data_IF_737342583841
#
_entry.id   IF_737342583841
#
_cell.length_a   1.000
_cell.length_b   1.000
_cell.length_c   1.000
_cell.angle_alpha   90.00
_cell.angle_beta   90.00
_cell.angle_gamma   90.00
#
_symmetry.space_group_name_H-M   'P 1'
#
loop_
_entity.id
_entity.type
_entity.pdbx_description
1 polymer ?
#
# COMPACT_ATOMS: atom_id res chain seq x y z
N UNK A 1 -1.37 -44.23 6.21
CA UNK A 1 -0.85 -42.95 6.23
C UNK A 1 0.51 -43.60 5.35
N UNK A 2 1.34 -44.21 5.42
CA UNK A 2 2.44 -45.01 5.13
C UNK A 2 2.41 -44.71 3.50
N UNK A 3 1.36 -45.85 3.61
CA UNK A 3 0.99 -46.45 1.87
C UNK A 3 0.38 -45.28 0.87
N UNK A 4 -0.47 -44.19 1.98
CA UNK A 4 -0.97 -43.56 1.15
C UNK A 4 0.23 -42.18 0.43
N UNK A 5 1.05 -41.94 0.95
CA UNK A 5 2.42 -41.18 1.01
C UNK A 5 3.11 -41.61 -0.03
N UNK A 6 3.05 -42.71 -0.05
CA UNK A 6 4.06 -43.20 -0.93
C UNK A 6 3.85 -43.62 -2.39
N UNK A 7 2.17 -43.91 -2.80
CA UNK A 7 1.48 -43.71 -3.51
C UNK A 7 1.02 -42.37 -4.25
N UNK A 8 1.28 -41.13 -3.32
CA UNK A 8 1.39 -39.64 -3.73
C UNK A 8 2.38 -39.58 -4.24
N UNK A 9 3.97 -39.96 -3.66
CA UNK A 9 4.93 -40.08 -4.25
C UNK A 9 5.79 -40.52 -5.43
N UNK A 10 4.90 -41.85 -5.97
CA UNK A 10 5.17 -42.48 -7.10
C UNK A 10 4.17 -41.52 -8.23
N UNK A 11 2.98 -41.38 -8.08
CA UNK A 11 2.05 -40.60 -8.81
C UNK A 11 3.03 -39.26 -9.57
N UNK A 12 3.46 -38.49 -8.12
CA UNK A 12 4.22 -37.54 -8.32
C UNK A 12 5.37 -37.10 -9.39
N UNK A 13 6.33 -38.18 -9.10
CA UNK A 13 7.60 -38.73 -9.47
C UNK A 13 6.91 -39.05 -11.41
N UNK A 14 6.33 -39.83 -11.22
CA UNK A 14 5.50 -40.41 -12.49
C UNK A 14 5.47 -38.91 -13.43
N UNK A 15 4.47 -38.34 -12.96
CA UNK A 15 3.96 -37.04 -13.70
C UNK A 15 5.17 -36.86 -14.47
N UNK A 16 5.81 -35.95 -12.92
CA UNK A 16 7.17 -34.98 -13.47
C UNK A 16 8.15 -35.66 -14.34
N UNK A 17 8.31 -36.71 -14.18
CA UNK A 17 9.10 -37.81 -15.26
C UNK A 17 8.41 -37.96 -16.83
N UNK A 18 7.39 -37.99 -16.83
CA UNK A 18 6.20 -37.89 -17.89
C UNK A 18 6.69 -36.60 -18.77
N UNK A 19 6.08 -35.32 -18.06
CA UNK A 19 5.96 -34.60 -18.25
C UNK A 19 7.98 -33.39 -18.70
N UNK A 20 8.99 -34.12 -18.22
CA UNK A 20 10.18 -33.74 -18.42
C UNK A 20 10.49 -34.69 -20.25
N UNK A 21 10.05 -35.89 -20.00
CA UNK A 21 10.07 -36.48 -21.44
C UNK A 21 9.85 -35.73 -22.53
N UNK A 22 8.38 -35.64 -22.31
CA UNK A 22 7.50 -34.73 -22.98
C UNK A 22 8.71 -33.34 -23.81
N UNK A 23 8.46 -32.66 -22.89
CA UNK A 23 9.42 -31.33 -23.08
C UNK A 23 10.48 -31.70 -23.66
N UNK A 24 11.77 -32.90 -23.31
CA UNK A 24 12.99 -33.07 -24.25
C UNK A 24 12.55 -33.76 -25.48
N UNK A 25 11.25 -33.96 -25.70
CA UNK A 25 10.73 -34.55 -27.19
C UNK A 25 10.54 -33.22 -27.88
N UNK A 26 10.02 -32.62 -27.51
CA UNK A 26 9.53 -30.82 -28.39
C UNK A 26 11.05 -30.36 -28.33
N UNK A 27 11.78 -30.24 -27.55
CA UNK A 27 13.21 -29.95 -28.09
C UNK A 27 14.09 -30.23 -29.40
N UNK A 28 13.72 -31.86 -29.80
CA UNK A 28 14.04 -32.33 -30.71
C UNK A 28 15.37 -33.39 -29.80
N UNK A 29 15.65 -33.53 -28.55
CA UNK A 29 16.66 -33.82 -27.74
C UNK A 29 16.40 -35.69 -28.55
N UNK A 30 16.97 -35.73 -29.63
CA UNK A 30 16.67 -37.36 -29.82
C UNK A 30 17.93 -38.23 -29.70
N UNK A 31 18.95 -37.29 -29.21
CA UNK A 31 20.36 -38.39 -28.64
C UNK A 31 20.34 -39.58 -28.01
N UNK A 32 20.58 -40.45 -28.42
CA UNK A 32 20.08 -41.62 -27.27
C UNK A 32 22.03 -42.09 -26.95
N UNK A 33 22.41 -41.35 -26.68
CA UNK A 33 24.04 -41.23 -26.58
C UNK A 33 24.11 -41.25 -25.01
N UNK A 34 24.91 -41.46 -24.24
CA UNK A 34 25.18 -41.34 -22.93
C UNK A 34 24.95 -40.18 -22.42
N UNK A 35 25.58 -39.41 -23.35
CA UNK A 35 25.82 -37.99 -23.10
C UNK A 35 24.32 -37.43 -23.38
N UNK A 36 23.38 -37.53 -24.17
CA UNK A 36 22.16 -37.37 -24.73
C UNK A 36 21.22 -37.62 -23.62
N UNK A 37 21.32 -38.53 -23.17
CA UNK A 37 20.30 -39.50 -21.69
C UNK A 37 21.01 -38.35 -20.71
N UNK A 38 21.97 -38.19 -20.88
CA UNK A 38 22.46 -36.99 -19.57
C UNK A 38 21.65 -35.51 -19.28
N UNK A 39 22.29 -35.33 -20.58
CA UNK A 39 21.93 -33.76 -20.83
C UNK A 39 19.70 -33.53 -20.74
N UNK A 40 19.37 -34.66 -21.32
CA UNK A 40 18.11 -35.05 -21.30
C UNK A 40 17.63 -34.95 -19.56
N UNK A 41 18.28 -35.59 -18.51
CA UNK A 41 17.98 -35.70 -17.07
C UNK A 41 18.07 -34.57 -16.58
N UNK A 42 19.34 -33.46 -16.89
CA UNK A 42 19.47 -32.55 -16.66
C UNK A 42 18.38 -31.33 -16.64
N UNK A 43 17.61 -31.39 -17.99
CA UNK A 43 17.02 -30.65 -18.76
C UNK A 43 15.75 -31.02 -18.28
N UNK A 44 15.08 -31.92 -17.93
CA UNK A 44 14.04 -32.37 -17.35
C UNK A 44 13.54 -32.31 -16.07
N UNK A 45 14.92 -32.57 -15.36
CA UNK A 45 15.03 -31.70 -14.29
C UNK A 45 14.80 -30.53 -13.38
N UNK A 46 15.70 -29.39 -14.08
CA UNK A 46 15.37 -27.94 -14.43
C UNK A 46 13.99 -27.97 -14.33
N UNK A 47 13.18 -28.32 -15.84
CA UNK A 47 11.77 -27.94 -15.79
C UNK A 47 10.73 -28.14 -14.78
N UNK A 48 11.30 -29.76 -14.30
CA UNK A 48 10.43 -29.98 -13.20
C UNK A 48 10.25 -29.43 -11.88
N UNK A 49 11.71 -28.64 -11.75
CA UNK A 49 12.13 -27.94 -10.72
C UNK A 49 11.32 -26.69 -10.91
N UNK A 50 11.43 -26.00 -11.78
CA UNK A 50 10.74 -25.00 -12.32
C UNK A 50 8.72 -25.20 -11.93
N UNK A 51 8.19 -25.70 -12.93
CA UNK A 51 6.54 -26.38 -12.54
C UNK A 51 6.18 -26.48 -11.05
N UNK A 52 7.51 -27.00 -10.20
CA UNK A 52 7.18 -27.04 -9.12
C UNK A 52 7.15 -25.92 -8.14
N UNK A 53 8.10 -24.90 -8.45
CA UNK A 53 8.19 -23.63 -8.10
C UNK A 53 6.85 -22.92 -8.14
N UNK A 54 6.54 -22.68 -9.69
CA UNK A 54 5.49 -22.46 -10.34
C UNK A 54 4.16 -22.82 -9.78
N UNK A 55 3.94 -24.41 -9.38
CA UNK A 55 3.09 -25.43 -8.32
C UNK A 55 2.26 -24.29 -6.96
N UNK A 56 3.98 -24.31 -6.34
CA UNK A 56 4.16 -23.79 -4.77
C UNK A 56 3.25 -22.32 -4.80
N UNK A 57 3.68 -21.74 -5.71
CA UNK A 57 3.72 -20.31 -5.60
C UNK A 57 2.36 -19.92 -6.10
N UNK A 58 1.74 -21.10 -7.32
CA UNK A 58 -0.36 -20.76 -7.14
C UNK A 58 -0.98 -21.22 -6.42
N UNK A 59 -0.87 -22.52 -5.67
CA UNK A 59 -1.14 -22.93 -4.27
C UNK A 59 -0.92 -22.11 -3.33
N UNK A 60 -0.35 -21.23 -2.93
CA UNK A 60 -0.05 -20.00 -1.76
C UNK A 60 -1.30 -19.12 -2.51
N UNK A 61 -1.16 -18.48 -3.79
CA UNK A 61 -2.24 -18.02 -4.10
C UNK A 61 -3.43 -18.03 -4.32
N UNK A 62 -3.85 -19.30 -4.40
CA UNK A 62 -4.91 -20.18 -3.98
C UNK A 62 -5.28 -20.28 -2.12
N UNK A 63 -4.49 -20.75 -1.66
CA UNK A 63 -4.75 -20.56 -0.10
C UNK A 63 -4.90 -19.64 0.53
N UNK A 64 -4.08 -18.28 -0.22
CA UNK A 64 -4.16 -17.27 0.12
C UNK A 64 -5.86 -16.29 -0.29
N UNK A 65 -5.93 -16.57 -1.19
CA UNK A 65 -7.54 -16.20 -1.83
C UNK A 65 -8.79 -16.71 -1.22
N UNK A 66 -8.64 -18.21 -0.85
CA UNK A 66 -9.91 -18.90 -0.33
C UNK A 66 -9.22 -18.64 1.15
N UNK A 67 -8.72 -18.55 2.00
CA UNK A 67 -8.44 -17.97 3.32
C UNK A 67 -9.48 -16.58 3.51
N UNK A 68 -8.90 -15.79 2.78
CA UNK A 68 -9.37 -14.32 2.93
C UNK A 68 -10.43 -14.58 2.78
N UNK A 69 -11.43 -15.32 1.62
CA UNK A 69 -12.44 -15.56 1.26
C UNK A 69 -13.47 -16.24 2.52
N UNK A 70 -12.68 -16.98 2.99
CA UNK A 70 -13.59 -17.90 4.35
C UNK A 70 -13.75 -17.14 5.80
N UNK A 71 -12.90 -16.56 5.44
CA UNK A 71 -12.72 -15.71 6.70
C UNK A 71 -13.03 -14.01 6.94
N UNK A 72 -13.53 -13.90 5.48
CA UNK A 72 -13.86 -12.32 5.48
C UNK A 72 -15.02 -11.86 6.41
N UNK A 73 -15.41 -12.47 6.65
CA UNK A 73 -16.86 -12.15 7.59
C UNK A 73 -16.11 -11.63 9.38
N UNK A 74 -14.53 -13.06 9.56
CA UNK A 74 -14.16 -12.46 10.93
C UNK A 74 -13.45 -11.43 10.71
N UNK A 75 -12.79 -11.07 9.65
CA UNK A 75 -11.94 -9.72 8.94
C UNK A 75 -12.98 -8.45 9.00
N UNK A 76 -14.06 -8.50 8.94
CA UNK A 76 -14.92 -7.86 8.82
C UNK A 76 -15.95 -7.39 10.22
N UNK A 77 -15.55 -7.83 11.32
CA UNK A 77 -15.74 -7.68 12.65
C UNK A 77 -15.12 -6.70 13.27
N UNK A 78 -15.59 -5.89 14.22
CA UNK A 78 -15.51 -4.73 14.55
C UNK A 78 -14.29 -4.83 15.67
N UNK A 79 -13.77 -6.18 16.18
CA UNK A 79 -13.11 -6.45 17.18
C UNK A 79 -11.73 -6.80 16.30
N UNK A 80 -11.32 -6.63 15.04
CA UNK A 80 -9.99 -6.47 14.56
C UNK A 80 -9.80 -5.35 14.39
N UNK A 81 -10.51 -4.46 14.51
CA UNK A 81 -9.64 -2.83 14.31
C UNK A 81 -9.60 -2.20 15.09
N UNK A 82 -7.78 -2.06 15.29
CA UNK A 82 -6.89 -0.96 16.25
C UNK A 82 -8.15 0.34 15.91
N UNK A 83 -8.45 0.93 17.39
CA UNK A 83 -9.09 2.24 17.80
C UNK A 83 -7.60 3.28 18.45
N UNK A 84 -7.79 4.15 17.36
CA UNK A 84 -7.14 5.74 17.62
C UNK A 84 -8.02 6.93 18.35
N UNK A 85 -7.68 7.56 19.33
CA UNK A 85 -8.62 8.47 19.99
C UNK A 85 -7.92 9.53 18.96
N UNK A 86 -9.29 10.29 18.57
CA UNK A 86 -8.94 11.63 17.62
C UNK A 86 -9.05 12.92 18.88
N UNK A 87 -10.39 12.78 19.15
CA UNK A 87 -11.03 13.66 20.40
C UNK A 87 -12.39 13.40 20.83
N UNK A 88 -12.84 14.06 21.64
CA UNK A 88 -14.11 13.79 22.41
C UNK A 88 -15.01 12.74 21.62
N UNK A 89 -15.55 13.52 19.98
CA UNK A 89 -16.12 12.98 19.22
C UNK A 89 -15.97 12.56 17.99
N UNK A 90 -14.58 12.10 18.12
CA UNK A 90 -14.18 11.03 16.54
C UNK A 90 -12.92 10.13 17.39
N UNK A 91 -13.11 8.86 16.32
CA UNK A 91 -12.68 8.12 16.58
C UNK A 91 -12.16 7.40 15.48
N UNK A 92 -10.70 7.20 15.12
CA UNK A 92 -10.20 6.66 13.92
C UNK A 92 -10.03 4.82 14.22
N UNK A 93 -10.52 4.29 13.33
CA UNK A 93 -10.33 2.64 13.17
C UNK A 93 -9.60 1.87 11.99
N UNK A 94 -8.67 1.11 12.21
CA UNK A 94 -7.81 0.95 11.40
C UNK A 94 -7.79 -0.41 11.78
N UNK A 95 -7.45 -1.59 10.43
CA UNK A 95 -6.75 -2.74 10.44
C UNK A 95 -5.55 -3.16 9.86
N UNK A 96 -3.85 -3.53 10.79
CA UNK A 96 -2.89 -3.39 10.28
C UNK A 96 -2.70 -4.04 8.60
N UNK A 97 -2.51 -3.64 7.82
CA UNK A 97 -2.04 -4.07 5.96
C UNK A 97 -3.23 -3.71 5.79
N UNK A 98 -4.58 -3.52 6.22
CA UNK A 98 -5.94 -3.82 5.22
C UNK A 98 -6.24 -1.58 5.25
N UNK A 99 -6.76 -1.54 4.22
CA UNK A 99 -6.87 0.07 3.41
C UNK A 99 -8.50 0.25 3.53
N UNK A 100 -9.43 0.25 4.62
CA UNK A 100 -10.42 0.12 4.63
C UNK A 100 -11.20 0.69 6.36
N UNK A 101 -10.04 1.48 6.58
CA UNK A 101 -10.10 2.46 7.46
C UNK A 101 -10.97 3.42 8.04
N UNK A 102 -11.44 3.61 9.19
CA UNK A 102 -12.60 4.69 9.04
C UNK A 102 -12.43 5.84 10.37
N UNK A 103 -13.37 6.77 10.24
CA UNK A 103 -13.63 7.71 11.24
C UNK A 103 -15.33 7.68 11.83
N UNK A 104 -15.30 7.13 13.38
CA UNK A 104 -16.61 7.10 13.97
C UNK A 104 -16.53 8.23 14.33
N UNK A 105 -17.73 9.06 14.50
CA UNK A 105 -18.31 10.01 15.55
C UNK A 105 -19.04 9.35 16.77
N UNK A 106 -19.10 10.32 17.81
CA UNK A 106 -19.82 9.79 19.24
C UNK A 106 -20.79 9.42 18.76
N UNK A 107 -21.71 9.25 18.47
CA UNK A 107 -23.12 8.98 18.04
C UNK A 107 -23.06 7.92 16.85
N UNK A 108 -21.89 7.02 16.90
CA UNK A 108 -21.88 5.76 16.33
C UNK A 108 -22.12 6.19 14.59
N UNK A 109 -21.55 7.27 14.15
CA UNK A 109 -21.99 7.26 12.72
C UNK A 109 -20.40 6.97 12.33
N UNK A 110 -20.25 6.64 11.12
CA UNK A 110 -19.12 6.23 10.31
C UNK A 110 -19.20 7.63 9.54
N UNK A 111 -18.55 8.12 9.40
CA UNK A 111 -18.50 9.37 8.59
C UNK A 111 -17.40 9.44 7.53
N UNK A 112 -15.79 8.72 7.75
CA UNK A 112 -15.07 8.66 6.88
C UNK A 112 -14.48 7.29 6.39
N UNK A 113 -14.23 6.72 5.31
CA UNK A 113 -13.99 5.51 4.93
C UNK A 113 -13.40 5.25 4.09
N UNK A 114 -12.79 4.38 3.75
CA UNK A 114 -11.72 3.46 2.65
C UNK A 114 -9.91 4.76 2.98
N UNK A 115 -9.81 4.95 4.59
CA UNK A 115 -9.00 5.17 4.95
C UNK A 115 -7.70 4.63 4.50
N UNK A 116 -6.52 4.99 4.29
CA UNK A 116 -5.52 3.71 4.31
C UNK A 116 -4.21 4.20 5.14
N UNK A 117 -4.25 5.53 5.62
CA UNK A 117 -3.54 5.89 6.63
C UNK A 117 -4.12 7.33 6.81
N UNK A 118 -3.71 7.85 7.98
CA UNK A 118 -3.51 9.47 8.56
C UNK A 118 -2.66 9.93 8.78
N UNK A 119 -2.35 10.93 8.80
CA UNK A 119 -1.42 11.75 9.57
C UNK A 119 -1.93 13.12 10.10
N UNK A 120 -1.53 13.04 11.84
CA UNK A 120 -2.02 14.23 12.31
C UNK A 120 -1.26 15.68 12.65
N UNK A 121 -2.45 16.69 12.44
CA UNK A 121 -1.65 17.90 12.39
C UNK A 121 -0.73 18.00 13.28
N UNK A 122 -0.02 19.20 13.38
CA UNK A 122 1.12 19.49 14.62
C UNK A 122 0.18 21.03 15.32
N UNK A 123 0.51 20.93 16.33
CA UNK A 123 0.03 22.20 17.72
C UNK A 123 -1.48 22.28 17.41
N UNK A 124 -2.20 23.05 17.42
CA UNK A 124 -3.84 23.51 17.56
C UNK A 124 -4.12 23.21 16.79
N UNK A 125 -4.03 22.59 14.88
CA UNK A 125 -4.36 22.30 14.06
C UNK A 125 -5.50 21.26 14.32
N UNK A 126 -6.55 21.05 13.79
CA UNK A 126 -7.89 20.55 14.03
C UNK A 126 -7.80 19.46 12.42
N UNK A 127 -7.45 19.91 11.83
CA UNK A 127 -7.07 18.99 10.35
C UNK A 127 -6.12 17.80 10.26
N UNK A 128 -6.49 16.48 10.10
CA UNK A 128 -5.81 15.47 10.07
C UNK A 128 -6.25 14.82 8.35
N UNK A 129 -4.95 15.15 7.72
CA UNK A 129 -4.49 14.39 6.41
C UNK A 129 -4.70 12.96 6.31
N UNK A 130 -5.50 12.62 5.71
CA UNK A 130 -5.64 11.23 5.30
C UNK A 130 -5.67 10.96 3.51
N UNK A 131 -4.88 9.47 3.17
CA UNK A 131 -5.30 8.88 1.93
C UNK A 131 -6.14 7.53 1.69
N UNK A 132 -6.70 7.63 0.81
CA UNK A 132 -7.43 6.64 0.17
C UNK A 132 -7.35 5.94 -0.59
N UNK A 133 -5.83 5.94 -1.10
CA UNK A 133 -4.92 5.44 -2.17
C UNK A 133 -4.31 5.86 -3.33
N UNK A 134 -5.47 6.31 -4.24
CA UNK A 134 -5.14 7.35 -4.92
C UNK A 134 -5.39 8.79 -4.60
N UNK A 135 -5.96 9.43 -3.82
CA UNK A 135 -5.33 10.79 -3.52
C UNK A 135 -5.71 11.14 -1.78
N UNK A 136 -5.20 12.53 -1.58
CA UNK A 136 -5.27 12.99 -0.03
C UNK A 136 -5.79 14.00 0.19
N UNK A 137 -6.73 13.98 1.67
CA UNK A 137 -7.27 15.20 1.93
C UNK A 137 -7.31 15.11 3.21
N UNK A 138 -8.54 15.94 3.64
CA UNK A 138 -7.95 16.46 5.33
C UNK A 138 -9.87 16.23 5.71
N UNK A 139 -9.86 15.74 6.85
CA UNK A 139 -11.18 15.40 7.87
C UNK A 139 -10.71 16.53 9.01
N UNK A 140 -11.95 16.48 9.87
CA UNK A 140 -11.76 17.46 11.20
C UNK A 140 -11.68 16.54 12.20
N UNK A 141 -10.40 16.27 13.18
CA UNK A 141 -10.94 15.36 13.95
C UNK A 141 -11.57 15.67 15.27
N UNK A 142 -11.87 16.77 15.15
CA UNK A 142 -13.04 17.31 16.28
C UNK A 142 -14.69 17.22 16.34
N UNK A 143 -14.71 17.28 14.67
CA UNK A 143 -16.11 16.59 13.90
C UNK A 143 -16.28 15.12 13.57
N UNK A 144 -15.09 15.01 13.13
CA UNK A 144 -15.35 13.54 12.08
C UNK A 144 -15.41 13.22 10.96
N UNK A 145 -15.58 14.76 10.17
CA UNK A 145 -16.42 15.48 9.05
C UNK A 145 -15.38 15.43 8.10
N UNK A 146 -15.43 15.35 6.47
CA UNK A 146 -14.19 15.48 5.71
C UNK A 146 -14.82 17.33 5.16
N UNK A 147 -13.35 17.64 6.17
CA UNK A 147 -13.10 19.10 5.24
C UNK A 147 -12.95 19.83 3.68
N UNK A 148 -11.54 18.62 3.55
CA UNK A 148 -11.33 18.49 2.04
C UNK A 148 -11.19 17.24 1.31
N UNK A 149 -12.05 17.28 0.65
CA UNK A 149 -11.78 16.15 -0.24
C UNK A 149 -10.69 15.47 -0.36
N UNK A 150 -10.69 14.22 -0.91
CA UNK A 150 -9.04 13.73 -1.52
C UNK A 150 -9.54 14.23 -3.02
N UNK A 151 -7.88 15.06 -3.25
CA UNK A 151 -7.97 15.91 -4.00
C UNK A 151 -6.31 16.10 -4.72
N UNK A 152 -5.31 16.08 -3.75
CA UNK A 152 -4.47 16.16 -4.35
C UNK A 152 -3.34 14.82 -4.33
N UNK A 153 -2.24 14.48 -5.35
CA UNK A 153 -1.59 13.24 -4.90
C UNK A 153 -0.72 13.26 -4.44
N UNK A 154 -0.11 14.45 -3.23
CA UNK A 154 0.28 14.78 -2.18
C UNK A 154 0.08 16.15 -1.45
N UNK A 155 -0.37 15.33 0.16
CA UNK A 155 -0.55 16.43 0.77
C UNK A 155 0.06 16.64 2.25
N UNK A 156 0.54 17.13 2.87
CA UNK A 156 1.25 17.09 4.44
C UNK A 156 0.81 17.28 5.44
N UNK A 157 0.76 17.46 6.61
CA UNK A 157 -0.04 17.82 7.97
C UNK A 157 -0.07 19.42 7.99
N UNK A 158 -1.66 19.74 8.27
CA UNK A 158 -1.44 21.25 8.66
C UNK A 158 -0.64 21.88 9.98
N UNK A 159 0.14 22.51 10.11
CA UNK A 159 1.07 23.26 11.02
C UNK A 159 0.34 24.81 10.74
N UNK A 160 -0.10 25.33 11.84
CA UNK A 160 -0.19 27.11 12.43
C UNK A 160 -0.82 27.45 10.98
N UNK A 161 -2.02 26.76 10.89
CA UNK A 161 -3.38 27.00 10.08
C UNK A 161 -2.88 26.80 8.52
N UNK A 162 -1.72 26.56 8.38
CA UNK A 162 -1.76 25.94 6.70
C UNK A 162 -1.20 24.41 6.43
N UNK A 163 -1.19 24.24 5.32
CA UNK A 163 -0.92 22.73 5.14
C UNK A 163 -0.04 23.10 3.44
N UNK A 164 0.93 21.99 3.34
CA UNK A 164 1.23 22.25 1.74
C UNK A 164 0.75 21.31 1.15
N UNK A 165 0.42 21.70 -0.17
CA UNK A 165 -0.01 20.02 -1.15
C UNK A 165 0.78 20.25 -2.27
N UNK A 166 0.67 19.37 -3.05
CA UNK A 166 1.10 19.26 -4.57
C UNK A 166 -0.05 19.61 -5.46
N UNK A 167 -0.24 20.71 -5.73
CA UNK A 167 -1.07 21.03 -7.24
C UNK A 167 -1.11 21.25 -8.67
N UNK A 168 -0.84 20.02 -9.42
CA UNK A 168 -0.39 19.29 -10.74
C UNK A 168 0.97 19.90 -10.36
N UNK A 169 1.70 19.43 -10.22
CA UNK A 169 3.27 19.26 -9.24
C UNK A 169 3.64 20.71 -9.12
N UNK A 170 3.10 21.14 -8.58
CA UNK A 170 3.30 22.71 -7.82
C UNK A 170 3.35 22.91 -6.79
N UNK A 171 3.88 23.07 -6.02
CA UNK A 171 4.10 23.09 -4.15
C UNK A 171 2.87 24.31 -3.97
N UNK A 172 1.57 24.21 -3.65
CA UNK A 172 1.30 25.18 -2.54
C UNK A 172 0.97 25.00 -1.40
N UNK A 173 0.46 26.34 -0.33
CA UNK A 173 -0.12 26.51 0.69
C UNK A 173 -1.57 26.89 0.53
N UNK A 174 -2.61 25.94 1.50
CA UNK A 174 -3.82 25.82 1.65
C UNK A 174 -4.34 26.34 2.81
N UNK A 175 -5.32 26.72 3.52
CA UNK A 175 -5.97 26.88 4.59
C UNK A 175 -7.12 25.95 4.73
N UNK A 176 -7.32 26.48 5.77
CA UNK A 176 -8.33 24.57 6.21
C UNK A 176 -9.70 24.75 5.54
N UNK A 177 -9.93 25.94 4.98
CA UNK A 177 -11.37 25.51 3.65
C UNK A 177 -10.93 24.94 2.20
N UNK A 178 -9.32 25.03 2.22
CA UNK A 178 -8.63 24.15 0.82
C UNK A 178 -8.98 25.19 -0.28
N UNK A 179 -8.46 26.94 0.29
CA UNK A 179 -8.06 28.05 -0.54
C UNK A 179 -6.37 28.03 -0.62
N UNK A 180 -5.95 28.02 -1.54
CA UNK A 180 -4.38 28.69 -1.82
C UNK A 180 -4.34 29.94 -1.38
N UNK A 181 -3.34 29.71 -0.22
CA UNK A 181 -2.47 31.49 0.41
C UNK A 181 -1.82 31.66 0.07
N UNK A 182 -0.93 30.35 -0.16
CA UNK A 182 0.76 31.08 -0.86
C UNK A 182 0.82 29.99 -2.24
N UNK A 183 1.09 31.02 -3.13
CA UNK A 183 1.94 29.55 -4.37
C UNK A 183 3.39 30.80 -4.65
N UNK A 184 4.16 29.97 -4.30
CA UNK A 184 5.61 30.42 -4.71
C UNK A 184 6.34 29.72 -5.87
N UNK A 185 5.43 29.05 -6.81
CA UNK A 185 5.69 28.19 -7.61
C UNK A 185 7.26 27.63 -7.68
N UNK A 186 7.16 26.94 -6.34
CA UNK A 186 8.11 25.58 -6.95
C UNK A 186 7.63 24.49 -7.08
N UNK A 187 8.41 23.70 -7.65
CA UNK A 187 8.05 22.32 -8.38
C UNK A 187 8.28 21.02 -7.00
N UNK A 188 7.02 20.34 -7.38
CA UNK A 188 7.35 19.45 -6.22
C UNK A 188 7.97 18.14 -7.15
N UNK A 189 9.38 17.93 -6.49
CA UNK A 189 10.25 17.08 -6.26
C UNK A 189 9.84 15.84 -5.73
N UNK A 190 10.18 14.22 -6.43
CA UNK A 190 9.75 12.85 -6.07
C UNK A 190 10.72 12.89 -5.26
N UNK A 191 10.11 12.53 -3.76
CA UNK A 191 10.76 12.03 -2.38
C UNK A 191 10.67 13.46 -1.63
N UNK A 192 10.69 14.43 -2.00
CA UNK A 192 10.95 15.52 -0.81
C UNK A 192 9.93 15.45 -0.28
N UNK A 193 10.61 16.12 1.09
CA UNK A 193 9.45 15.99 2.31
C UNK A 193 8.59 17.24 1.94
N UNK A 194 7.00 17.39 2.57
CA UNK A 194 6.33 18.55 2.77
C UNK A 194 7.20 19.59 3.25
N UNK A 195 7.01 20.71 2.99
CA UNK A 195 6.90 22.32 3.69
C UNK A 195 6.00 22.20 4.81
N UNK A 196 6.73 22.33 5.59
CA UNK A 196 5.52 22.56 7.19
C UNK A 196 5.97 24.09 7.89
N UNK A 197 4.95 24.70 8.26
CA UNK A 197 5.07 26.04 8.56
C UNK A 197 5.06 25.75 10.32
N UNK A 198 6.55 26.03 11.08
CA UNK A 198 6.55 26.10 12.74
C UNK A 198 6.53 27.55 13.22
N UNK A 199 6.11 27.85 14.11
CA UNK A 199 5.75 29.54 14.54
C UNK A 199 5.80 30.28 13.61
N UNK A 200 4.97 30.62 12.84
CA UNK A 200 4.60 31.12 11.69
C UNK A 200 5.57 30.85 10.75
N UNK A 201 6.61 30.61 10.45
CA UNK A 201 7.87 30.56 9.29
C UNK A 201 7.78 29.06 8.52
N UNK A 202 8.41 28.98 7.54
CA UNK A 202 8.54 27.62 7.00
C UNK A 202 9.98 27.81 5.87
N UNK A 203 10.51 26.95 6.16
CA UNK A 203 11.53 26.29 5.13
C UNK A 203 11.81 26.07 3.76
N UNK A 204 11.92 26.59 3.18
CA UNK A 204 11.87 26.18 2.06
C UNK A 204 13.35 25.65 1.11
N UNK A 205 13.74 25.06 0.34
CA UNK A 205 14.27 24.99 -0.94
C UNK A 205 14.30 24.85 -2.35
N UNK A 206 15.34 25.27 -2.88
CA UNK A 206 15.67 25.50 -4.35
C UNK A 206 15.09 24.03 -4.66
N UNK A 207 14.88 23.68 -6.06
CA UNK A 207 14.95 22.57 -6.76
C UNK A 207 16.42 21.75 -6.89
N UNK A 208 17.58 22.01 -6.33
CA UNK A 208 18.86 21.67 -6.15
C UNK A 208 19.29 21.12 -5.18
N UNK A 209 17.93 21.52 -4.46
CA UNK A 209 18.57 21.59 -2.60
C UNK A 209 19.64 21.92 -2.38
N UNK A 210 20.03 22.75 -2.80
CA UNK A 210 21.69 23.37 -2.64
C UNK A 210 21.49 24.86 -1.68
N UNK A 211 20.12 25.58 -2.27
CA UNK A 211 20.02 26.75 -1.51
C UNK A 211 18.34 26.52 -0.34
N UNK A 212 18.18 27.23 0.74
CA UNK A 212 17.37 27.00 1.84
C UNK A 212 16.68 28.25 1.41
N UNK A 213 15.79 29.00 1.99
CA UNK A 213 15.00 30.21 2.18
C UNK A 213 14.49 30.24 3.21
N UNK A 214 13.54 31.29 3.68
CA UNK A 214 12.65 31.12 5.07
C UNK A 214 11.56 31.88 4.99
N UNK A 215 10.23 31.59 4.62
CA UNK A 215 9.11 32.58 4.60
C UNK A 215 8.24 32.49 5.45
N UNK A 216 7.11 33.43 5.46
CA UNK A 216 5.85 33.69 6.53
C UNK A 216 4.76 33.64 6.01
N UNK A 217 3.86 33.59 6.81
CA UNK A 217 2.57 33.75 6.39
C UNK A 217 1.94 35.00 6.16
N UNK A 218 2.99 35.87 5.35
CA UNK A 218 2.83 37.48 4.72
C UNK A 218 2.69 37.67 3.10
#
# INVERSE_FOLDING_TARGET
>A
MKRAIILFWKGLTGIISATAEWFTVILGMKDESKYGKFIRRVVGGCFAFIMFVFACAGGNALYEFVYKKVNAAKYLDDSYYDSQYLSRNATYYSRTYETDGYVETRDGKKTVKGIHWISKPLGDDSLVCYSNGDARGYFNMLTGEIAIKPQYKHAWVFSDGLASVDDNGMIKFIDSKGNVVIDLNIPYITGAEGYVFHNGHCVIHNNKRDKFGLIDKK
#
